data_IF_061399103998
#
_entry.id   IF_061399103998
#
_cell.length_a   1.000
_cell.length_b   1.000
_cell.length_c   1.000
_cell.angle_alpha   90.00
_cell.angle_beta   90.00
_cell.angle_gamma   90.00
#
_symmetry.space_group_name_H-M   'P 1'
#
loop_
_entity.id
_entity.type
_entity.pdbx_description
1 polymer ?
#
# COMPACT_ATOMS: atom_id res chain seq x y z
N UNK A 1 -0.75 -5.97 22.45
CA UNK A 1 0.75 -6.44 22.49
C UNK A 1 0.63 -6.80 20.77
N UNK A 2 1.68 -6.23 19.92
CA UNK A 2 1.45 -6.64 18.63
C UNK A 2 2.87 -7.89 18.68
N UNK A 3 2.32 -8.58 17.61
CA UNK A 3 3.43 -9.86 17.43
C UNK A 3 4.20 -9.44 16.13
N UNK A 4 5.24 -8.59 16.21
CA UNK A 4 6.12 -8.52 14.70
C UNK A 4 7.11 -9.61 14.47
N UNK A 5 7.27 -9.92 13.16
CA UNK A 5 7.94 -11.36 12.75
C UNK A 5 8.62 -10.54 11.52
N UNK A 6 10.14 -10.98 11.57
CA UNK A 6 10.92 -10.98 10.61
C UNK A 6 10.84 -12.21 10.06
N UNK A 7 10.52 -11.88 8.52
CA UNK A 7 10.77 -12.97 7.75
C UNK A 7 12.18 -13.16 7.41
N UNK A 8 12.15 -14.79 7.73
CA UNK A 8 13.93 -15.29 7.98
C UNK A 8 14.22 -16.03 6.49
N UNK A 9 15.36 -16.62 6.57
CA UNK A 9 16.25 -16.81 5.02
C UNK A 9 15.79 -17.85 4.79
N UNK A 10 14.67 -18.86 6.19
CA UNK A 10 14.38 -20.79 5.31
C UNK A 10 13.26 -20.25 4.56
N UNK A 11 12.18 -19.23 4.68
CA UNK A 11 10.87 -19.14 3.74
C UNK A 11 11.75 -18.55 2.87
N UNK A 12 12.57 -17.86 2.74
CA UNK A 12 12.97 -17.31 1.34
C UNK A 12 13.93 -18.27 0.23
N UNK A 13 14.56 -19.61 0.97
CA UNK A 13 15.27 -20.62 0.27
C UNK A 13 13.78 -21.68 -0.12
N UNK A 14 12.61 -21.66 0.67
CA UNK A 14 11.45 -22.33 0.13
C UNK A 14 10.93 -21.39 -1.37
N UNK A 15 10.69 -19.98 -1.06
CA UNK A 15 10.18 -19.39 -2.65
C UNK A 15 11.40 -19.54 -3.50
N UNK A 16 12.60 -19.59 -3.43
CA UNK A 16 13.26 -19.70 -4.38
C UNK A 16 13.75 -21.12 -5.13
N UNK A 17 13.83 -22.12 -3.98
CA UNK A 17 14.22 -23.39 -4.36
C UNK A 17 12.88 -24.80 -5.23
N UNK A 18 11.71 -24.18 -5.13
CA UNK A 18 10.83 -25.24 -5.20
C UNK A 18 9.46 -24.80 -6.41
N UNK A 19 9.72 -23.64 -6.56
CA UNK A 19 8.64 -22.75 -7.43
C UNK A 19 7.33 -22.39 -6.83
N UNK A 20 7.35 -22.81 -5.48
CA UNK A 20 5.97 -22.33 -4.56
C UNK A 20 5.84 -20.76 -4.41
N UNK A 21 7.07 -19.91 -4.90
CA UNK A 21 6.80 -18.57 -4.69
C UNK A 21 6.28 -17.83 -5.80
N UNK A 22 6.02 -18.59 -7.12
CA UNK A 22 5.89 -17.95 -8.37
C UNK A 22 4.76 -18.21 -8.02
N UNK A 23 4.24 -19.54 -7.76
CA UNK A 23 2.68 -19.90 -7.89
C UNK A 23 1.68 -19.21 -7.18
N UNK A 24 1.95 -18.85 -5.65
CA UNK A 24 1.37 -18.01 -4.60
C UNK A 24 1.75 -16.72 -5.36
N UNK A 25 2.89 -16.25 -5.36
CA UNK A 25 2.66 -14.70 -6.63
C UNK A 25 1.54 -14.53 -7.65
N UNK A 26 1.58 -15.38 -8.09
CA UNK A 26 0.25 -15.59 -9.54
C UNK A 26 -1.28 -15.57 -8.74
N UNK A 27 -1.31 -16.64 -8.01
CA UNK A 27 -2.42 -16.43 -7.28
C UNK A 27 -3.26 -14.59 -6.82
N UNK A 28 -1.66 -14.33 -6.47
CA UNK A 28 -2.07 -13.09 -5.51
C UNK A 28 -2.20 -11.47 -6.49
N UNK A 29 -1.20 -11.70 -7.35
CA UNK A 29 -1.69 -10.99 -8.77
C UNK A 29 -2.67 -11.21 -9.43
N UNK A 30 -3.50 -12.20 -9.75
CA UNK A 30 -4.84 -12.39 -9.90
C UNK A 30 -6.05 -11.99 -9.09
N UNK A 31 -5.89 -12.40 -7.77
CA UNK A 31 -7.03 -11.45 -6.38
C UNK A 31 -6.32 -10.68 -7.19
N UNK A 32 -5.63 -9.66 -6.81
CA UNK A 32 -5.46 -8.03 -7.31
C UNK A 32 -6.16 -7.68 -8.36
N UNK A 33 -5.63 -8.23 -9.76
CA UNK A 33 -6.62 -7.55 -10.64
C UNK A 33 -8.16 -8.16 -10.82
N UNK A 34 -8.47 -8.80 -9.63
CA UNK A 34 -10.17 -9.27 -9.69
C UNK A 34 -10.78 -8.16 -9.36
N UNK A 35 -10.02 -6.86 -8.97
CA UNK A 35 -10.88 -6.28 -7.84
C UNK A 35 -11.68 -6.64 -6.39
N UNK A 36 -11.45 -7.62 -6.72
CA UNK A 36 -12.31 -8.24 -5.23
C UNK A 36 -11.70 -7.72 -3.73
N UNK A 37 -10.45 -7.31 -3.76
CA UNK A 37 -10.16 -6.90 -2.28
C UNK A 37 -10.76 -5.46 -1.79
N UNK A 38 -11.40 -6.13 -0.34
CA UNK A 38 -12.41 -5.13 -0.08
C UNK A 38 -11.77 -4.32 0.93
N UNK A 39 -10.42 -4.56 1.51
CA UNK A 39 -9.57 -3.44 2.26
C UNK A 39 -8.97 -2.32 1.24
N UNK A 40 -8.50 -2.53 -0.19
CA UNK A 40 -8.49 -1.79 -0.89
C UNK A 40 -9.86 -0.85 -1.51
N UNK A 41 -10.56 -1.49 -1.98
CA UNK A 41 -11.84 -0.96 -1.94
C UNK A 41 -12.57 0.10 -1.39
N UNK A 42 -12.13 -0.08 0.14
CA UNK A 42 -12.23 0.66 1.29
C UNK A 42 -11.30 1.79 1.49
N UNK A 43 -10.07 1.47 0.95
CA UNK A 43 -9.50 2.78 1.20
C UNK A 43 -9.52 3.42 -0.43
N UNK A 44 -10.15 3.57 -1.20
CA UNK A 44 -10.66 3.55 -2.58
C UNK A 44 -11.52 4.86 -2.21
N UNK A 45 -12.60 3.75 -1.74
CA UNK A 45 -13.80 4.85 -0.92
C UNK A 45 -13.23 5.83 -0.10
N UNK A 46 -12.65 5.80 0.83
CA UNK A 46 -11.93 6.79 1.96
C UNK A 46 -11.66 7.99 0.68
N UNK A 47 -10.49 7.95 -0.23
CA UNK A 47 -9.94 8.97 -0.70
C UNK A 47 -11.39 9.56 -1.71
N UNK A 48 -12.23 8.77 -2.47
CA UNK A 48 -13.23 9.54 -2.96
C UNK A 48 -14.09 10.38 -2.02
N UNK A 49 -14.79 9.59 -0.58
CA UNK A 49 -15.57 10.93 0.05
C UNK A 49 -14.91 11.52 0.39
N UNK A 50 -13.50 12.01 0.33
CA UNK A 50 -12.72 13.38 0.94
C UNK A 50 -12.65 14.25 0.12
N UNK A 51 -12.52 14.18 -1.58
CA UNK A 51 -12.44 14.57 -2.51
C UNK A 51 -13.64 14.80 -3.51
N UNK A 52 -14.65 16.16 -3.20
CA UNK A 52 -16.12 16.13 -3.60
C UNK A 52 -15.64 16.29 -5.50
N UNK A 53 -16.54 15.90 -6.00
CA UNK A 53 -16.27 16.23 -8.00
C UNK A 53 -15.98 17.42 -8.31
N UNK A 54 -15.26 18.53 -7.61
CA UNK A 54 -15.32 19.94 -7.63
C UNK A 54 -13.85 20.30 -6.89
N UNK A 55 -13.19 19.13 -6.76
CA UNK A 55 -11.91 19.87 -6.14
C UNK A 55 -11.89 20.19 -4.84
N UNK A 56 -12.44 20.58 -4.21
CA UNK A 56 -13.02 20.94 -2.57
C UNK A 56 -12.92 20.10 -2.01
N UNK A 57 -11.61 20.32 -0.78
CA UNK A 57 -11.28 19.22 0.52
C UNK A 57 -13.23 19.37 1.10
N UNK A 58 -13.38 18.33 1.53
CA UNK A 58 -14.24 18.47 3.12
C UNK A 58 -13.40 18.57 3.86
N UNK A 59 -13.40 19.26 4.44
CA UNK A 59 -12.88 19.46 6.07
C UNK A 59 -13.75 19.00 7.31
N UNK A 60 -14.10 17.79 6.80
CA UNK A 60 -14.89 16.70 7.67
C UNK A 60 -13.76 15.74 7.78
N UNK A 61 -13.63 15.79 9.12
CA UNK A 61 -12.76 15.20 9.54
C UNK A 61 -13.31 13.33 9.61
N UNK A 62 -12.15 12.55 9.78
CA UNK A 62 -12.43 11.11 9.17
C UNK A 62 -13.03 10.45 10.11
N UNK A 63 -14.61 10.79 9.29
CA UNK A 63 -15.65 9.82 10.62
C UNK A 63 -14.80 8.32 10.96
N UNK A 64 -14.41 8.53 12.15
CA UNK A 64 -13.88 7.18 12.40
C UNK A 64 -14.84 6.39 11.43
N UNK A 65 -15.85 5.56 11.80
CA UNK A 65 -16.31 4.87 11.62
C UNK A 65 -16.18 4.45 9.71
N UNK A 66 -15.43 5.24 8.70
CA UNK A 66 -15.00 4.63 7.36
C UNK A 66 -14.03 4.13 7.50
N UNK A 67 -12.90 4.55 8.86
CA UNK A 67 -11.27 3.66 8.84
C UNK A 67 -11.47 2.27 9.39
N UNK A 68 -13.08 2.07 10.24
CA UNK A 68 -13.26 0.18 10.58
C UNK A 68 -14.02 -0.21 9.64
N UNK A 69 -13.69 0.34 8.41
CA UNK A 69 -14.43 -0.86 7.45
C UNK A 69 -13.79 -1.50 7.12
N UNK A 70 -12.12 -1.34 7.06
CA UNK A 70 -10.90 -2.41 6.44
C UNK A 70 -10.68 -2.81 7.46
N UNK A 71 -10.93 -4.35 7.10
CA UNK A 71 -10.36 -5.64 7.91
C UNK A 71 -9.48 -6.38 7.44
N UNK A 72 -8.06 -6.77 8.09
CA UNK A 72 -7.42 -7.51 7.10
C UNK A 72 -6.74 -8.45 8.49
N UNK A 73 -6.00 -9.35 8.60
CA UNK A 73 -5.42 -10.62 9.24
C UNK A 73 -4.40 -9.85 9.66
N UNK A 74 -3.70 -9.54 8.63
CA UNK A 74 -2.45 -10.01 8.55
C UNK A 74 -1.65 -8.42 7.74
N UNK A 75 -0.55 -7.71 8.35
CA UNK A 75 -0.13 -6.97 7.54
C UNK A 75 0.96 -7.04 7.32
N UNK A 76 1.38 -6.52 5.97
CA UNK A 76 2.51 -7.00 5.27
C UNK A 76 3.62 -5.66 5.01
N UNK A 77 4.47 -5.24 5.87
CA UNK A 77 5.56 -4.02 5.33
C UNK A 77 6.73 -4.78 4.62
N UNK A 78 6.80 -3.90 3.37
CA UNK A 78 7.80 -4.16 2.36
C UNK A 78 8.28 -3.11 2.03
N UNK A 79 9.94 -3.53 1.20
CA UNK A 79 10.19 -2.32 0.24
C UNK A 79 10.14 -2.15 -1.25
N UNK A 80 9.63 -1.45 -2.06
CA UNK A 80 9.90 -1.55 -2.90
C UNK A 80 10.36 -2.86 -3.85
N UNK A 81 11.68 -2.85 -3.61
CA UNK A 81 12.35 -4.19 -4.14
C UNK A 81 12.03 -5.43 -3.81
N UNK A 82 11.53 -5.47 -2.28
CA UNK A 82 10.31 -6.81 -1.97
C UNK A 82 9.27 -7.17 -2.44
N UNK A 83 8.76 -6.05 -3.48
CA UNK A 83 7.42 -6.26 -3.62
C UNK A 83 6.96 -7.83 -4.61
N UNK A 84 7.99 -8.44 -4.76
CA UNK A 84 7.30 -9.72 -5.40
C UNK A 84 7.27 -11.21 -4.42
N UNK A 85 8.03 -10.76 -3.42
CA UNK A 85 8.36 -11.63 -2.34
C UNK A 85 7.20 -11.08 -1.17
N UNK A 86 6.62 -10.33 -0.81
CA UNK A 86 5.66 -9.77 -0.22
C UNK A 86 4.30 -10.15 -0.79
N UNK A 87 4.18 -9.82 -2.06
CA UNK A 87 3.03 -10.53 -2.89
C UNK A 87 2.88 -11.85 -2.42
N UNK A 88 3.69 -12.67 -2.90
CA UNK A 88 4.29 -13.81 -2.68
C UNK A 88 3.64 -14.67 -1.25
N UNK A 89 4.02 -14.11 -0.38
CA UNK A 89 3.92 -14.50 1.02
C UNK A 89 2.01 -13.86 1.56
N UNK A 90 1.88 -12.96 0.75
CA UNK A 90 -0.10 -12.55 1.00
C UNK A 90 -0.82 -13.85 0.19
N UNK A 91 0.07 -14.86 -1.32
CA UNK A 91 -0.69 -15.23 -1.72
C UNK A 91 -0.73 -16.83 -1.18
N UNK A 92 0.16 -16.58 -0.11
CA UNK A 92 0.49 -18.40 0.52
C UNK A 92 -0.68 -17.85 1.84
N UNK A 93 -0.27 -16.85 2.51
CA UNK A 93 -1.25 -16.35 3.63
C UNK A 93 -2.93 -16.92 3.05
N UNK A 94 -2.99 -16.49 2.52
CA UNK A 94 -4.60 -16.39 1.92
C UNK A 94 -4.90 -17.58 1.82
N UNK A 95 -4.04 -18.60 0.75
CA UNK A 95 -4.23 -19.79 -0.24
C UNK A 95 -3.92 -21.00 0.85
N UNK A 96 -3.26 -21.07 1.32
CA UNK A 96 -3.05 -22.13 2.20
C UNK A 96 -3.56 -21.64 3.52
N UNK A 97 -3.52 -20.46 4.11
CA UNK A 97 -4.02 -20.51 5.69
C UNK A 97 -5.40 -19.68 5.75
N UNK A 98 -5.83 -18.98 4.68
CA UNK A 98 -7.27 -18.61 4.67
C UNK A 98 -7.09 -17.30 5.32
N UNK A 99 -6.21 -16.71 5.48
CA UNK A 99 -6.30 -15.40 6.72
C UNK A 99 -6.37 -14.04 5.22
N UNK A 100 -6.40 -12.79 5.87
CA UNK A 100 -6.81 -11.92 4.85
C UNK A 100 -5.56 -11.28 5.26
N UNK A 101 -4.10 -10.78 4.08
CA UNK A 101 -3.41 -10.30 4.12
C UNK A 101 -3.59 -8.90 3.06
N UNK A 102 -3.32 -8.09 4.32
CA UNK A 102 -2.92 -6.37 3.17
C UNK A 102 -1.50 -5.71 3.07
N UNK A 103 -0.99 -5.59 2.66
CA UNK A 103 0.15 -5.23 1.83
C UNK A 103 0.17 -3.70 1.83
N UNK A 104 1.13 -2.96 2.60
CA UNK A 104 1.58 -1.34 2.49
C UNK A 104 1.65 -0.73 1.08
N UNK A 105 2.08 -1.91 0.01
CA UNK A 105 1.97 -1.20 -1.24
C UNK A 105 1.06 -0.88 -2.28
N UNK A 106 -0.46 -2.02 -1.85
CA UNK A 106 -1.41 -2.05 -2.06
C UNK A 106 -2.45 -0.43 -2.10
N UNK A 107 -1.97 0.25 -0.41
CA UNK A 107 -2.57 1.42 -0.02
C UNK A 107 -1.76 2.32 -0.82
N UNK A 108 -0.71 2.49 -0.95
CA UNK A 108 -0.40 3.33 -1.87
C UNK A 108 0.07 3.46 -3.11
N UNK A 109 -0.70 2.15 -3.87
CA UNK A 109 -0.91 1.92 -5.51
C UNK A 109 -2.28 2.87 -5.69
N UNK A 110 -3.26 2.70 -4.80
CA UNK A 110 -4.80 3.04 -4.64
C UNK A 110 -4.07 4.68 -4.49
N UNK A 111 -3.50 5.31 -3.55
CA UNK A 111 -3.01 6.34 -3.43
C UNK A 111 -2.43 7.16 -4.87
N UNK A 112 -1.50 6.52 -5.46
CA UNK A 112 -1.10 7.09 -5.93
C UNK A 112 -1.56 7.08 -7.72
N UNK A 113 -2.89 5.88 -8.04
CA UNK A 113 -3.90 5.97 -9.00
C UNK A 113 -4.65 6.86 -8.68
N UNK A 114 -5.22 7.35 -7.55
CA UNK A 114 -6.55 8.47 -6.77
C UNK A 114 -5.44 9.87 -7.86
N UNK A 115 -4.02 10.32 -7.08
CA UNK A 115 -3.20 11.33 -7.24
C UNK A 115 -3.57 11.49 -8.81
N UNK A 116 -3.35 10.64 -10.06
CA UNK A 116 -3.42 10.44 -11.44
C UNK A 116 -4.46 10.98 -11.76
N UNK A 117 -5.53 10.39 -11.26
CA UNK A 117 -7.20 10.76 -11.47
C UNK A 117 -7.76 12.02 -11.02
N UNK A 118 -7.32 12.46 -9.81
CA UNK A 118 -7.56 14.11 -9.62
C UNK A 118 -6.96 15.17 -10.79
N UNK A 119 -4.91 14.70 -11.33
CA UNK A 119 -4.30 15.61 -12.11
C UNK A 119 -4.91 15.51 -13.64
N UNK A 120 -5.79 14.52 -13.63
CA UNK A 120 -6.34 14.57 -15.19
C UNK A 120 -7.44 15.17 -14.94
N UNK A 121 -8.11 14.87 -14.11
CA UNK A 121 -9.69 15.78 -14.19
C UNK A 121 -10.17 16.81 -13.75
N UNK A 122 -8.89 17.72 -12.48
CA UNK A 122 -8.76 18.93 -12.19
C UNK A 122 -7.65 20.08 -12.33
N UNK A 123 -6.64 19.61 -12.75
CA UNK A 123 -5.54 20.25 -12.31
C UNK A 123 -5.13 21.21 -14.36
N UNK A 124 -5.63 20.09 -14.97
CA UNK A 124 -5.62 20.86 -16.75
C UNK A 124 -6.59 21.06 -16.85
N UNK A 125 -7.66 21.65 -16.12
CA UNK A 125 -8.31 22.51 -16.64
C UNK A 125 -8.35 24.20 -16.09
N UNK A 126 -7.23 24.39 -15.37
CA UNK A 126 -7.05 25.51 -14.76
C UNK A 126 -5.93 26.11 -15.88
N UNK A 127 -5.97 27.16 -15.90
CA UNK A 127 -4.95 27.81 -16.90
C UNK A 127 -3.72 28.63 -16.25
N UNK A 128 -3.95 29.19 -14.61
CA UNK A 128 -2.67 29.06 -14.00
C UNK A 128 -1.92 28.52 -13.44
N UNK A 129 -0.94 28.37 -14.27
CA UNK A 129 0.01 27.30 -13.62
C UNK A 129 0.79 27.37 -12.54
N UNK A 130 1.14 28.45 -12.03
CA UNK A 130 1.64 28.69 -10.63
C UNK A 130 0.86 28.42 -9.62
N UNK A 131 -0.75 28.54 -9.46
CA UNK A 131 -1.65 28.51 -8.69
C UNK A 131 -1.93 26.59 -9.01
N UNK A 132 -1.83 26.26 -10.05
CA UNK A 132 -2.09 24.92 -10.43
C UNK A 132 -0.64 23.87 -9.35
N UNK A 133 0.09 23.97 -9.53
CA UNK A 133 1.45 23.74 -8.51
C UNK A 133 1.66 23.70 -7.02
N UNK A 134 1.19 25.09 -6.53
CA UNK A 134 0.80 24.82 -5.45
C UNK A 134 -0.86 23.95 -4.93
N UNK A 135 -1.76 24.13 -5.62
CA UNK A 135 -2.86 23.41 -5.78
C UNK A 135 -2.53 21.55 -5.28
N UNK A 136 -1.62 21.56 -6.37
CA UNK A 136 -0.65 20.22 -6.41
C UNK A 136 -0.01 19.81 -5.83
N UNK A 137 0.53 20.45 -5.16
CA UNK A 137 1.28 20.02 -3.84
C UNK A 137 0.73 19.90 -2.47
N UNK A 138 -0.55 20.71 -2.49
CA UNK A 138 -1.40 20.58 -1.11
C UNK A 138 -2.13 19.61 -1.30
N UNK A 139 -2.68 19.10 -2.43
CA UNK A 139 -3.77 17.49 -2.77
C UNK A 139 -2.92 16.62 -2.73
N UNK A 140 -1.22 16.67 -2.95
CA UNK A 140 -0.18 15.49 -2.55
C UNK A 140 -0.01 15.08 -0.95
N UNK A 141 -0.02 16.71 -0.62
CA UNK A 141 0.24 16.41 1.10
C UNK A 141 -0.55 15.99 1.93
N UNK A 142 -1.81 16.30 1.54
CA UNK A 142 -3.26 15.41 2.39
C UNK A 142 -3.51 14.12 1.78
N UNK A 143 -3.79 13.43 0.61
CA UNK A 143 -3.33 11.99 0.25
C UNK A 143 -2.69 11.21 1.06
N UNK A 144 -0.84 11.90 1.00
CA UNK A 144 -0.22 11.23 1.26
C UNK A 144 -0.41 10.90 3.27
N UNK A 145 -0.69 11.98 3.99
CA UNK A 145 -1.31 11.89 5.13
C UNK A 145 -2.13 10.91 5.15
N UNK A 146 -3.10 10.88 4.13
CA UNK A 146 -4.39 10.18 4.97
C UNK A 146 -4.15 8.36 4.53
N UNK A 147 -2.77 7.98 3.75
CA UNK A 147 -2.29 7.28 3.37
C UNK A 147 -1.99 6.77 4.35
N UNK A 148 -1.10 7.50 5.14
CA UNK A 148 -0.20 7.54 5.99
C UNK A 148 -1.02 7.10 7.65
N UNK A 149 -2.22 7.56 7.74
CA UNK A 149 -2.81 7.13 9.27
C UNK A 149 -3.66 6.28 8.89
N UNK A 150 -4.03 5.83 7.29
CA UNK A 150 -4.10 4.39 7.11
C UNK A 150 -3.62 3.33 7.16
N UNK A 151 -2.42 3.15 6.76
CA UNK A 151 -1.37 2.52 6.98
C UNK A 151 -0.79 2.33 8.72
N UNK A 152 -0.93 3.32 9.36
CA UNK A 152 -0.91 3.29 10.94
C UNK A 152 -2.13 2.50 11.44
N UNK A 153 -3.52 2.20 11.38
CA UNK A 153 -4.32 2.12 11.93
C UNK A 153 -4.69 0.45 11.12
N UNK A 154 -3.93 0.29 10.08
CA UNK A 154 -3.90 -1.38 9.68
C UNK A 154 -3.19 -2.16 10.34
N UNK A 155 -1.87 -1.38 10.82
CA UNK A 155 -0.56 -1.79 11.74
C UNK A 155 -1.34 -1.78 13.29
N UNK A 156 -2.51 -1.27 13.68
CA UNK A 156 -2.78 -1.12 15.01
C UNK A 156 -4.12 -2.35 15.31
N UNK A 157 -4.68 -2.38 13.54
CA UNK A 157 -6.02 -2.91 14.01
C UNK A 157 -5.72 -4.83 13.75
N UNK A 158 -4.86 -5.36 12.69
CA UNK A 158 -4.37 -6.38 12.27
C UNK A 158 -3.83 -7.13 13.27
N UNK A 159 -4.32 -8.34 13.63
CA UNK A 159 -3.48 -9.44 14.69
C UNK A 159 -2.33 -9.49 14.42
N UNK A 160 -1.46 -9.71 12.95
CA UNK A 160 -0.03 -10.03 12.82
C UNK A 160 0.15 -9.15 12.16
N UNK A 161 1.71 -8.18 12.26
CA UNK A 161 2.92 -7.39 11.81
C UNK A 161 3.87 -8.21 11.07
N UNK A 162 3.73 -8.36 9.46
CA UNK A 162 5.26 -8.71 8.72
C UNK A 162 5.69 -7.83 8.58
N UNK A 163 7.21 -7.90 9.09
CA UNK A 163 8.44 -6.77 7.86
C UNK A 163 9.26 -8.11 6.87
N UNK A 164 9.30 -7.60 5.63
CA UNK A 164 9.66 -7.91 5.11
C UNK A 164 11.20 -7.17 4.50
N UNK A 165 12.35 -7.45 5.16
CA UNK A 165 13.60 -6.81 4.93
C UNK A 165 14.44 -8.10 4.24
N UNK A 166 14.99 -7.71 3.23
CA UNK A 166 15.59 -8.64 2.82
C UNK A 166 16.96 -7.90 2.26
N UNK A 167 18.14 -8.57 2.44
CA UNK A 167 19.24 -7.85 2.15
C UNK A 167 19.89 -8.20 0.47
N UNK A 168 18.57 -8.13 -0.15
CA UNK A 168 18.61 -8.63 -1.71
C UNK A 168 19.06 -7.09 -2.90
N UNK A 169 20.20 -6.52 -2.36
CA UNK A 169 20.22 -5.56 -2.95
C UNK A 169 21.11 -6.13 -4.31
N UNK A 170 20.40 -7.19 -5.46
CA UNK A 170 20.76 -7.25 -6.31
C UNK A 170 19.82 -7.33 -7.34
N UNK A 171 19.71 -6.31 -8.02
CA UNK A 171 19.76 -5.78 -9.76
C UNK A 171 19.15 -4.33 -10.05
N UNK A 172 19.93 -3.51 -9.75
CA UNK A 172 20.54 -2.68 -10.99
C UNK A 172 21.04 -1.67 -10.71
N UNK A 173 22.58 -1.60 -11.59
CA UNK A 173 23.75 -0.40 -11.18
C UNK A 173 23.35 0.93 -10.88
N UNK A 174 24.05 1.10 -9.99
CA UNK A 174 24.46 2.45 -9.45
C UNK A 174 23.57 3.67 -9.35
N UNK A 175 22.82 4.25 -7.78
CA UNK A 175 22.82 5.44 -7.59
C UNK A 175 23.12 4.60 -5.64
N UNK A 176 24.25 6.03 -5.69
CA UNK A 176 24.38 6.72 -3.89
C UNK A 176 22.96 7.26 -3.73
N UNK A 177 22.41 6.31 -2.48
CA UNK A 177 21.47 7.10 -1.70
C UNK A 177 20.80 6.39 -0.75
N UNK A 178 21.71 5.30 0.25
CA UNK A 178 20.80 4.53 1.00
C UNK A 178 20.03 5.75 2.49
N UNK A 179 19.21 6.36 1.49
CA UNK A 179 17.78 6.19 2.52
C UNK A 179 16.91 5.02 2.69
N UNK A 180 16.47 4.85 3.38
CA UNK A 180 15.49 3.32 4.16
C UNK A 180 14.59 3.96 3.23
N UNK A 181 14.16 3.16 2.25
CA UNK A 181 13.03 3.41 1.05
C UNK A 181 11.53 2.34 2.19
N UNK A 182 11.37 2.34 3.27
CA UNK A 182 10.55 1.88 4.37
C UNK A 182 9.81 3.40 4.78
N UNK A 183 8.92 3.25 4.50
CA UNK A 183 8.31 4.56 5.36
C UNK A 183 8.16 4.42 6.85
N UNK A 184 8.55 3.81 7.32
CA UNK A 184 8.25 3.58 9.04
C UNK A 184 9.96 3.72 9.32
N UNK A 185 11.20 3.78 8.83
CA UNK A 185 12.58 3.53 9.39
C UNK A 185 13.19 4.76 8.66
N UNK A 186 13.98 5.91 10.14
CA UNK A 186 14.42 6.95 9.41
C UNK A 186 15.99 6.42 8.90
#
# INVERSE_FOLDING_TARGET
MYQAYKVGSSFWKGFQEEGFGELFYTCEQEFQRSGKDKNVEAFRSILHSYMNRNGSTKTRFMEHNILFQMNADVYISHSRHDEVFAMALAGEIRESIGLVPILNSYIWKQADLFLQELEDNYLQRKHDEMHNQEMRDEIRKYIYMMTRTVLDMMIYKTECFFYVNSSNIIMQGHVMNQKTECPWMH
#
